data_IF_341967024252
#
_entry.id   IF_341967024252
#
_cell.length_a   1.000
_cell.length_b   1.000
_cell.length_c   1.000
_cell.angle_alpha   90.00
_cell.angle_beta   90.00
_cell.angle_gamma   90.00
#
_symmetry.space_group_name_H-M   'P 1'
#
loop_
_entity.id
_entity.type
_entity.pdbx_description
1 polymer ?
#
# COMPACT_ATOMS: atom_id res chain seq x y z
N UNK A 1 -6.89 -28.01 -9.08
CA UNK A 1 -5.19 -27.96 -8.86
C UNK A 1 -4.50 -26.43 -8.29
N UNK A 2 -4.04 -26.05 -7.06
CA UNK A 2 -3.76 -25.06 -7.22
C UNK A 2 -1.76 -25.07 -7.53
N UNK A 3 -1.72 -24.76 -8.79
CA UNK A 3 -0.36 -24.65 -9.19
C UNK A 3 0.11 -23.64 -8.29
N UNK A 4 1.66 -25.05 -7.72
CA UNK A 4 2.13 -24.07 -6.79
C UNK A 4 3.61 -23.13 -7.40
N UNK A 5 2.86 -22.56 -7.36
CA UNK A 5 3.75 -20.90 -7.86
C UNK A 5 4.64 -20.73 -7.50
N UNK A 6 6.10 -21.09 -7.91
CA UNK A 6 7.48 -20.77 -7.77
C UNK A 6 7.84 -19.38 -6.54
N UNK A 7 8.33 -19.77 -5.84
CA UNK A 7 8.49 -18.93 -4.18
C UNK A 7 10.05 -18.04 -5.01
N UNK A 8 9.82 -16.42 -5.46
CA UNK A 8 10.79 -15.99 -5.85
C UNK A 8 11.20 -15.22 -4.46
N UNK A 9 11.78 -15.89 -3.61
CA UNK A 9 11.86 -15.05 -2.16
C UNK A 9 12.62 -13.53 -2.59
N UNK A 10 13.07 -13.18 -3.22
CA UNK A 10 13.76 -12.11 -3.44
C UNK A 10 12.69 -11.25 -4.17
N UNK A 11 11.82 -11.53 -5.01
CA UNK A 11 10.49 -10.41 -5.22
C UNK A 11 9.71 -10.50 -4.20
N UNK A 12 9.26 -11.06 -3.28
CA UNK A 12 8.14 -11.15 -2.21
C UNK A 12 9.09 -10.42 -1.17
N UNK A 13 10.22 -10.80 -0.55
CA UNK A 13 11.13 -10.27 0.27
C UNK A 13 11.38 -8.30 0.13
N UNK A 14 11.25 -7.87 -1.51
CA UNK A 14 11.38 -6.65 -1.68
C UNK A 14 10.22 -5.99 -1.94
N UNK A 15 9.24 -6.44 -2.10
CA UNK A 15 7.71 -6.00 -1.73
C UNK A 15 7.09 -5.87 -0.57
N UNK A 16 7.87 -6.54 -0.05
CA UNK A 16 7.34 -6.24 1.87
C UNK A 16 8.56 -5.08 2.22
N UNK A 17 9.75 -5.26 1.88
CA UNK A 17 10.96 -3.69 2.47
C UNK A 17 10.18 -2.93 1.51
N UNK A 18 9.70 -2.37 0.54
CA UNK A 18 9.01 -1.67 -0.09
C UNK A 18 7.89 -1.27 0.59
N UNK A 19 6.85 -2.05 0.58
CA UNK A 19 5.63 -1.63 1.38
C UNK A 19 5.85 -0.91 3.03
N UNK A 20 6.97 -1.49 3.64
CA UNK A 20 7.56 -1.25 5.24
C UNK A 20 8.23 0.02 4.61
N UNK A 21 8.43 0.34 3.84
CA UNK A 21 9.56 1.30 4.11
C UNK A 21 8.54 2.49 3.36
N UNK A 22 7.70 2.21 2.85
CA UNK A 22 6.89 3.59 2.63
C UNK A 22 5.63 3.81 3.53
N UNK A 23 5.05 3.30 4.09
CA UNK A 23 4.69 2.97 5.88
C UNK A 23 5.29 4.04 6.72
N UNK A 24 6.89 3.55 6.82
CA UNK A 24 8.10 4.17 7.71
C UNK A 24 7.78 5.86 7.62
N UNK A 25 7.75 5.79 6.04
CA UNK A 25 8.70 7.18 5.57
C UNK A 25 7.24 8.06 5.77
N UNK A 26 6.02 7.64 5.80
CA UNK A 26 4.52 8.21 5.57
C UNK A 26 4.20 8.57 7.13
N UNK A 27 4.86 7.59 8.19
CA UNK A 27 4.61 8.02 9.68
C UNK A 27 5.51 8.16 10.49
N UNK A 28 6.70 8.60 9.55
CA UNK A 28 8.10 9.50 10.43
C UNK A 28 8.03 10.98 9.60
N UNK A 29 7.59 10.91 8.58
CA UNK A 29 7.31 12.06 7.72
C UNK A 29 6.69 13.24 8.52
N UNK A 30 7.00 14.26 8.44
CA UNK A 30 6.12 15.73 8.82
C UNK A 30 5.09 15.63 8.07
N UNK A 31 4.51 15.57 9.44
CA UNK A 31 2.98 15.31 9.52
C UNK A 31 2.22 17.23 8.96
N UNK A 32 2.04 17.39 7.10
CA UNK A 32 1.23 18.47 6.72
C UNK A 32 0.10 18.84 7.78
N UNK A 33 0.38 19.91 8.24
CA UNK A 33 -1.01 20.54 9.03
C UNK A 33 -1.75 21.14 8.23
N UNK A 34 -2.71 20.03 7.89
CA UNK A 34 -4.52 20.50 8.22
C UNK A 34 -4.34 20.78 6.46
N UNK A 35 -4.04 20.47 5.59
CA UNK A 35 -4.13 20.44 4.08
C UNK A 35 -5.11 19.55 3.95
N UNK A 36 -6.46 19.67 3.42
CA UNK A 36 -7.17 19.00 2.61
C UNK A 36 -6.71 17.66 1.91
N UNK A 37 -6.34 18.65 0.54
CA UNK A 37 -5.46 17.68 -0.26
C UNK A 37 -4.11 16.89 0.38
N UNK A 38 -3.85 17.47 0.99
CA UNK A 38 -2.85 16.45 1.77
C UNK A 38 -3.17 15.37 2.35
N UNK A 39 -4.10 15.46 3.39
CA UNK A 39 -4.82 14.82 4.14
C UNK A 39 -5.27 13.41 3.23
N UNK A 40 -5.73 13.02 2.00
CA UNK A 40 -6.52 12.72 0.98
C UNK A 40 -5.03 11.81 0.03
N UNK A 41 -4.01 12.45 0.27
CA UNK A 41 -2.78 12.10 -0.84
C UNK A 41 -2.47 11.10 -0.01
N UNK A 42 -2.06 11.60 1.43
CA UNK A 42 -1.22 10.39 2.46
C UNK A 42 -2.21 9.39 2.63
N UNK A 43 -3.36 9.30 2.79
CA UNK A 43 -4.42 7.82 2.91
C UNK A 43 -3.96 7.35 1.84
N UNK A 44 -4.05 7.89 0.65
CA UNK A 44 -4.13 7.19 -0.32
C UNK A 44 -2.77 6.59 -0.74
N UNK A 45 -1.82 7.05 -0.10
CA UNK A 45 0.09 6.53 -0.18
C UNK A 45 0.06 5.72 1.14
N UNK A 46 -0.95 5.73 1.92
CA UNK A 46 -0.93 4.52 2.88
C UNK A 46 -1.54 3.26 2.38
N UNK A 47 -2.40 3.73 2.00
CA UNK A 47 -3.40 2.57 1.09
C UNK A 47 -2.10 1.72 0.03
N UNK A 48 -1.41 2.51 -0.46
CA UNK A 48 -0.93 1.71 -1.79
C UNK A 48 0.24 1.06 -1.07
N UNK A 49 1.00 1.51 -0.02
CA UNK A 49 2.58 1.21 0.89
C UNK A 49 1.78 -0.44 1.55
N UNK A 50 0.77 0.03 2.12
CA UNK A 50 -0.36 -1.01 2.40
C UNK A 50 -0.40 -2.36 1.61
N UNK A 51 -0.88 -2.05 0.45
CA UNK A 51 -1.16 -3.09 -0.38
C UNK A 51 0.11 -4.09 -1.04
N UNK A 52 1.13 -3.17 -1.23
CA UNK A 52 2.52 -3.31 -1.73
C UNK A 52 3.24 -4.12 -0.62
N UNK A 53 3.34 -4.18 0.78
CA UNK A 53 3.72 -4.86 1.93
C UNK A 53 2.66 -6.55 2.16
N UNK A 54 1.28 -6.66 1.65
CA UNK A 54 0.48 -7.15 1.79
C UNK A 54 0.69 -8.39 0.64
N UNK A 55 1.24 -7.84 -0.34
CA UNK A 55 1.58 -8.58 -1.54
C UNK A 55 2.88 -9.42 -1.81
N UNK A 56 3.62 -9.01 -0.68
CA UNK A 56 4.62 -9.26 -0.99
C UNK A 56 4.20 -10.61 0.54
N UNK A 57 3.64 -10.34 1.53
CA UNK A 57 3.25 -11.11 2.50
C UNK A 57 2.26 -12.73 2.09
N UNK A 58 1.42 -12.45 1.17
CA UNK A 58 0.47 -13.26 0.76
C UNK A 58 1.31 -13.67 -0.69
N UNK A 59 2.55 -13.64 -1.57
CA UNK A 59 2.84 -13.93 -2.63
C UNK A 59 1.99 -13.97 -3.42
N UNK A 60 1.41 -12.57 -3.41
CA UNK A 60 0.81 -12.14 -4.93
C UNK A 60 1.41 -12.14 -6.32
N UNK A 61 0.21 -12.61 -7.43
CA UNK A 61 1.06 -12.41 -8.51
C UNK A 61 0.77 -11.08 -8.63
N UNK A 62 1.57 -10.77 -9.92
CA UNK A 62 2.11 -9.26 -10.03
C UNK A 62 0.34 -8.12 -10.76
N UNK A 63 -0.69 -9.13 -11.17
CA UNK A 63 -1.60 -8.99 -11.25
C UNK A 63 -2.41 -8.77 -10.18
N UNK A 64 -2.84 -9.15 -9.36
CA UNK A 64 -3.35 -9.28 -8.08
C UNK A 64 -2.66 -8.48 -7.28
N UNK A 65 -1.25 -8.11 -6.98
CA UNK A 65 -0.17 -7.15 -6.28
C UNK A 65 -0.82 -6.25 -6.80
N UNK A 66 -0.76 -5.30 -7.60
CA UNK A 66 -1.56 -4.23 -8.90
C UNK A 66 -3.07 -3.79 -8.95
N UNK A 67 -3.93 -5.02 -8.31
CA UNK A 67 -5.33 -4.94 -8.49
C UNK A 67 -5.33 -4.40 -6.77
N UNK A 68 -4.58 -5.00 -6.09
CA UNK A 68 -4.95 -5.45 -4.52
C UNK A 68 -4.46 -3.71 -4.11
N UNK A 69 -3.10 -3.63 -4.61
CA UNK A 69 -2.48 -2.12 -4.24
C UNK A 69 -3.69 -0.89 -4.48
N UNK A 70 -4.12 -0.52 -5.46
CA UNK A 70 -5.07 0.06 -6.58
C UNK A 70 -6.53 0.00 -5.91
N UNK A 71 -7.09 -1.46 -5.28
CA UNK A 71 -7.90 -1.01 -4.61
C UNK A 71 -7.91 -0.77 -2.92
N UNK A 72 -6.94 -0.59 -2.60
CA UNK A 72 -6.33 -0.37 -0.91
C UNK A 72 -6.17 1.37 -1.17
N UNK A 73 -5.32 1.32 -2.31
CA UNK A 73 -5.00 2.93 -2.29
C UNK A 73 -6.33 4.07 -2.11
N UNK A 74 -7.09 3.15 -3.25
CA UNK A 74 -8.22 3.80 -3.71
C UNK A 74 -9.36 3.88 -1.89
N UNK A 75 -9.61 3.12 -2.25
CA UNK A 75 -10.09 2.53 -0.36
C UNK A 75 -9.86 3.50 0.55
N UNK A 76 -8.77 4.12 0.96
CA UNK A 76 -7.95 4.79 1.68
C UNK A 76 -8.22 6.39 1.49
N UNK A 77 -7.98 6.40 -0.05
CA UNK A 77 -8.46 7.83 -0.80
C UNK A 77 -9.79 8.10 -0.33
N UNK A 78 -10.85 7.38 -0.42
CA UNK A 78 -12.45 7.79 -0.14
C UNK A 78 -12.42 8.03 1.36
N UNK A 79 -11.86 6.99 2.20
CA UNK A 79 -11.45 7.01 3.38
C UNK A 79 -11.70 8.87 4.00
N UNK A 80 -10.53 9.06 3.42
CA UNK A 80 -9.82 10.24 4.05
C UNK A 80 -10.75 11.61 3.32
N UNK A 81 -11.20 11.59 2.51
CA UNK A 81 -12.05 12.18 1.68
C UNK A 81 -13.41 12.37 2.31
N UNK A 82 -13.81 11.05 3.30
CA UNK A 82 -14.78 11.36 4.04
C UNK A 82 -14.95 11.53 5.76
N UNK A 83 -13.41 11.37 6.00
CA UNK A 83 -13.47 12.16 6.90
C UNK A 83 -12.36 13.06 7.31
N UNK A 84 -12.59 13.86 5.91
CA UNK A 84 -12.73 15.47 6.14
C UNK A 84 -13.82 16.31 5.19
N UNK A 85 -14.38 15.79 5.54
CA UNK A 85 -15.80 16.32 4.70
C UNK A 85 -17.12 16.78 6.49
#
# INVERSE_FOLDING_TARGET
>A
MVEKQERDLRRDGLLFLVGVTGLAVLELGTQPTSAREFVILREFLFGSALGILLSGVFRATDKQALVSTLCLAVGFAVGGVINVF
#
